data_IF_771105871935
#
_entry.id   IF_771105871935
#
_cell.length_a   1.000
_cell.length_b   1.000
_cell.length_c   1.000
_cell.angle_alpha   90.00
_cell.angle_beta   90.00
_cell.angle_gamma   90.00
#
_symmetry.space_group_name_H-M   'P 1'
#
loop_
_entity.id
_entity.type
_entity.pdbx_description
1 polymer ?
#
# COMPACT_ATOMS: atom_id res chain seq x y z
N UNK A 1 -9.07 -10.46 -8.93
CA UNK A 1 -8.34 -9.54 -8.70
C UNK A 1 -8.07 -8.16 -9.10
N UNK A 2 -8.16 -7.81 -10.49
CA UNK A 2 -7.95 -5.91 -11.02
C UNK A 2 -8.85 -5.18 -10.40
N UNK A 3 -10.12 -5.62 -10.60
CA UNK A 3 -11.58 -4.72 -9.44
C UNK A 3 -10.74 -4.25 -7.68
N UNK A 4 -10.27 -5.15 -7.18
CA UNK A 4 -9.65 -5.25 -6.07
C UNK A 4 -8.37 -3.96 -6.23
N UNK A 5 -7.23 -4.67 -7.55
CA UNK A 5 -6.05 -3.87 -7.26
C UNK A 5 -7.19 -2.10 -7.85
N UNK A 6 -8.07 -2.10 -8.39
CA UNK A 6 -8.27 -0.91 -8.46
C UNK A 6 -8.73 -0.10 -7.35
N UNK A 7 -9.40 -0.75 -6.99
CA UNK A 7 -10.16 -0.21 -5.04
C UNK A 7 -8.90 0.24 -4.33
N UNK A 8 -7.94 -0.72 -4.37
CA UNK A 8 -7.04 -0.60 -3.62
C UNK A 8 -5.89 1.01 -3.95
N UNK A 9 -5.91 1.16 -5.21
CA UNK A 9 -5.27 2.30 -5.99
C UNK A 9 -6.66 3.56 -5.52
N UNK A 10 -7.31 3.41 -5.84
CA UNK A 10 -8.50 4.55 -5.02
C UNK A 10 -8.70 5.11 -3.66
N UNK A 11 -8.11 3.75 -2.57
CA UNK A 11 -8.29 4.07 -1.54
C UNK A 11 -6.65 4.58 -0.95
N UNK A 12 -5.64 3.94 -1.52
CA UNK A 12 -4.66 4.90 -1.57
C UNK A 12 -4.28 6.49 -1.52
N UNK A 13 -4.97 6.61 -3.33
CA UNK A 13 -5.28 8.40 -3.54
C UNK A 13 -6.31 8.81 -2.33
N UNK A 14 -7.30 8.50 -1.82
CA UNK A 14 -8.26 9.08 -0.79
C UNK A 14 -7.36 9.07 0.46
N UNK A 15 -6.38 8.49 1.16
CA UNK A 15 -5.16 8.52 1.82
C UNK A 15 -4.85 9.55 1.73
N UNK A 16 -4.22 10.19 0.47
CA UNK A 16 -3.18 11.17 0.29
C UNK A 16 -4.05 12.66 0.13
N UNK A 17 -5.26 12.97 -0.35
CA UNK A 17 -5.98 13.48 -0.87
C UNK A 17 -7.16 14.01 0.28
N UNK A 18 -7.71 13.01 0.95
CA UNK A 18 -8.77 12.82 2.08
C UNK A 18 -8.62 13.25 3.16
N UNK A 19 -7.82 14.14 4.08
CA UNK A 19 -6.72 13.84 5.25
C UNK A 19 -8.22 14.01 6.61
N UNK A 20 -9.23 14.15 6.83
CA UNK A 20 -9.70 14.11 7.97
C UNK A 20 -10.82 13.15 7.61
N UNK A 21 -11.33 12.61 6.31
CA UNK A 21 -11.61 11.23 6.10
C UNK A 21 -10.86 10.50 6.64
N UNK A 22 -9.76 9.99 6.07
CA UNK A 22 -8.64 9.36 6.92
C UNK A 22 -8.64 9.11 7.88
N UNK A 23 -8.40 10.36 8.71
CA UNK A 23 -8.11 10.69 10.43
C UNK A 23 -9.13 9.52 10.81
N UNK A 24 -10.77 10.09 10.36
CA UNK A 24 -11.88 9.34 10.67
C UNK A 24 -11.56 7.95 10.46
N UNK A 25 -11.20 7.01 9.22
CA UNK A 25 -10.71 5.77 9.37
C UNK A 25 -9.79 5.26 10.46
N UNK A 26 -8.94 6.25 10.54
CA UNK A 26 -7.88 5.95 11.73
C UNK A 26 -8.32 5.53 12.99
N UNK A 27 -9.23 6.44 13.34
CA UNK A 27 -9.83 6.67 14.53
C UNK A 27 -11.13 5.45 15.36
N UNK A 28 -11.46 5.16 13.67
CA UNK A 28 -12.07 4.05 14.21
C UNK A 28 -11.38 2.45 13.98
N UNK A 29 -10.73 2.41 13.14
CA UNK A 29 -10.28 1.18 12.73
C UNK A 29 -8.85 0.91 13.93
N UNK A 30 -8.16 2.05 13.96
CA UNK A 30 -6.83 2.20 15.02
C UNK A 30 -7.06 2.29 16.59
N UNK A 31 -8.53 2.47 16.65
CA UNK A 31 -8.99 3.35 17.99
C UNK A 31 -8.24 4.14 18.69
N UNK A 32 -7.97 5.05 17.67
CA UNK A 32 -7.10 6.48 17.71
C UNK A 32 -8.03 7.49 18.35
N UNK A 33 -7.96 7.90 19.73
CA UNK A 33 -8.93 8.74 20.10
C UNK A 33 -8.37 10.59 20.24
N UNK A 34 -6.81 10.26 20.42
CA UNK A 34 -6.45 11.76 20.53
C UNK A 34 -5.71 12.21 19.09
N UNK A 35 -6.29 13.83 19.10
CA UNK A 35 -6.41 14.32 17.91
C UNK A 35 -4.50 14.27 17.04
N UNK A 36 -3.88 14.93 18.36
CA UNK A 36 -2.05 14.46 18.17
C UNK A 36 -1.71 13.50 17.22
N UNK A 37 -2.11 11.83 17.64
CA UNK A 37 -1.81 11.05 16.84
C UNK A 37 -2.70 10.32 15.97
N UNK A 38 -4.00 10.85 15.90
CA UNK A 38 -4.46 11.09 14.79
C UNK A 38 -3.68 11.75 13.51
N UNK A 39 -3.02 12.96 13.77
CA UNK A 39 -2.71 13.69 13.22
C UNK A 39 -0.86 12.69 12.43
N UNK A 40 -0.15 12.63 13.21
CA UNK A 40 1.14 11.35 13.70
C UNK A 40 0.97 10.55 12.35
N UNK A 41 -0.31 9.48 12.54
CA UNK A 41 -0.61 8.22 11.99
C UNK A 41 -0.98 8.89 10.75
N UNK A 42 -2.07 9.98 10.69
CA UNK A 42 -2.02 10.56 8.94
C UNK A 42 -0.78 11.11 7.60
N UNK A 43 0.26 11.52 8.92
CA UNK A 43 1.43 11.89 8.14
C UNK A 43 2.33 10.78 7.76
N UNK A 44 2.45 9.68 8.68
CA UNK A 44 3.19 8.34 8.44
C UNK A 44 2.44 7.86 7.50
N UNK A 45 1.01 7.67 7.13
CA UNK A 45 0.82 6.58 6.24
C UNK A 45 0.29 7.56 4.76
N UNK A 46 0.10 8.60 4.69
CA UNK A 46 -0.33 9.20 3.35
C UNK A 46 1.19 9.27 2.53
N UNK A 47 2.05 9.18 2.28
CA UNK A 47 3.17 9.44 2.16
C UNK A 47 4.21 8.69 1.89
N UNK A 48 3.73 7.55 2.66
CA UNK A 48 4.38 5.70 2.50
C UNK A 48 4.45 5.11 1.28
N UNK A 49 3.73 5.48 0.40
CA UNK A 49 3.08 4.61 -0.55
C UNK A 49 3.14 5.57 -1.85
N UNK A 50 3.47 4.75 -2.87
CA UNK A 50 3.43 5.30 -4.27
C UNK A 50 2.33 5.22 -5.05
N UNK A 51 2.38 6.14 -5.68
CA UNK A 51 0.76 6.48 -6.09
C UNK A 51 0.67 5.38 -7.35
N UNK A 52 1.15 4.61 -7.98
CA UNK A 52 1.14 3.26 -8.53
C UNK A 52 1.10 2.26 -7.58
N UNK A 53 0.86 1.51 -7.36
CA UNK A 53 1.23 0.62 -5.86
C UNK A 53 1.72 -0.72 -6.72
N UNK A 54 3.23 -0.34 -7.31
CA UNK A 54 3.63 -1.42 -7.73
C UNK A 54 4.30 -2.58 -6.84
N UNK A 55 4.22 -3.66 -6.47
CA UNK A 55 4.88 -4.85 -5.31
C UNK A 55 6.64 -4.72 -6.43
N UNK A 56 7.68 -4.75 -5.16
CA UNK A 56 8.87 -4.90 -5.37
C UNK A 56 9.40 -6.58 -4.96
N UNK A 57 9.95 -6.83 -5.59
CA UNK A 57 10.71 -8.32 -5.02
C UNK A 57 11.76 -7.79 -4.19
N UNK A 58 12.28 -6.55 -4.37
CA UNK A 58 13.01 -6.30 -3.07
C UNK A 58 12.23 -6.17 -1.50
N UNK A 59 11.31 -5.48 -1.59
CA UNK A 59 10.05 -5.86 -0.92
C UNK A 59 10.10 -6.87 0.30
N UNK A 60 9.87 -7.85 -0.97
CA UNK A 60 9.90 -9.38 -0.39
C UNK A 60 10.76 -9.60 -0.12
N UNK A 61 11.73 -9.60 -0.46
CA UNK A 61 13.53 -10.16 0.03
C UNK A 61 13.67 -9.39 1.41
N UNK A 62 13.74 -7.85 1.55
CA UNK A 62 13.72 -8.44 3.24
C UNK A 62 12.83 -8.50 3.71
N UNK A 63 11.78 -8.81 3.88
CA UNK A 63 10.86 -9.69 4.35
C UNK A 63 10.99 -11.02 5.19
N UNK A 64 11.75 -11.83 3.75
CA UNK A 64 11.93 -12.95 3.96
C UNK A 64 13.13 -12.85 4.59
N UNK A 65 14.17 -12.13 4.34
CA UNK A 65 15.58 -11.88 5.13
C UNK A 65 15.13 -12.21 6.69
N UNK A 66 14.55 -11.17 7.04
CA UNK A 66 13.79 -10.80 8.39
C UNK A 66 13.34 -12.44 9.15
N UNK A 67 12.23 -12.84 7.87
CA UNK A 67 12.19 -14.17 8.80
C UNK A 67 12.83 -15.52 8.53
N UNK A 68 14.09 -15.24 8.07
CA UNK A 68 15.18 -16.64 7.95
C UNK A 68 15.64 -17.05 9.11
N UNK A 69 15.99 -16.45 9.77
CA UNK A 69 16.79 -16.96 11.16
C UNK A 69 15.41 -17.89 11.62
N UNK A 70 14.41 -17.49 11.18
CA UNK A 70 12.92 -18.32 12.45
C UNK A 70 12.38 -18.94 11.55
N UNK A 71 12.44 -18.87 10.48
CA UNK A 71 11.90 -20.15 9.09
C UNK A 71 12.65 -20.42 8.18
N UNK A 72 13.20 -22.00 8.33
CA UNK A 72 14.02 -22.29 7.01
C UNK A 72 13.56 -21.95 5.32
N UNK A 73 12.11 -21.58 5.56
CA UNK A 73 11.40 -21.81 4.01
C UNK A 73 11.56 -20.43 3.56
N UNK A 74 12.01 -19.83 4.13
CA UNK A 74 11.89 -17.89 3.96
C UNK A 74 13.19 -17.94 3.57
N UNK A 75 14.50 -18.36 4.11
CA UNK A 75 15.86 -18.21 3.59
C UNK A 75 15.86 -19.06 2.14
N UNK A 76 15.12 -20.13 1.24
CA UNK A 76 15.11 -20.85 1.12
C UNK A 76 13.94 -20.34 -0.34
N UNK A 77 13.16 -19.08 -0.29
CA UNK A 77 12.12 -18.87 -1.26
C UNK A 77 12.27 -17.40 -1.93
N UNK A 78 12.20 -17.51 -3.14
CA UNK A 78 12.32 -16.42 -4.09
C UNK A 78 11.25 -16.04 -3.96
N UNK A 79 11.82 -14.12 -3.96
CA UNK A 79 11.20 -13.28 -3.86
C UNK A 79 10.41 -12.97 -4.64
N UNK A 80 10.94 -13.76 -6.12
CA UNK A 80 9.74 -12.79 -7.35
C UNK A 80 8.60 -13.36 -7.56
N UNK A 81 8.55 -14.98 -6.86
CA UNK A 81 7.70 -15.64 -6.39
C UNK A 81 6.48 -15.45 -5.72
N UNK A 82 6.71 -14.47 -5.20
CA UNK A 82 5.39 -13.79 -4.04
C UNK A 82 5.02 -12.44 -4.94
N UNK A 83 5.17 -12.47 -6.66
CA UNK A 83 5.17 -10.70 -6.76
C UNK A 83 4.28 -10.64 -8.26
N UNK A 84 3.37 -10.68 -8.20
CA UNK A 84 2.76 -10.22 -9.67
C UNK A 84 2.62 -8.55 -9.77
N UNK A 85 2.86 -7.96 -10.67
CA UNK A 85 2.92 -6.64 -11.42
C UNK A 85 1.83 -6.39 -12.46
N UNK A 86 1.25 -7.51 -12.84
CA UNK A 86 0.14 -7.38 -13.85
C UNK A 86 -1.13 -6.56 -13.74
N UNK A 87 -1.19 -6.47 -12.90
CA UNK A 87 -2.78 -5.83 -12.67
C UNK A 87 -2.60 -4.37 -11.96
N UNK A 88 -1.18 -3.95 -11.79
CA UNK A 88 -0.92 -2.68 -11.74
C UNK A 88 -0.65 -1.78 -13.74
N UNK A 89 0.27 -3.03 -13.83
CA UNK A 89 0.07 -2.45 -15.17
C UNK A 89 -0.92 -2.45 -16.32
N UNK A 90 -1.72 -3.31 -15.89
CA UNK A 90 -2.90 -3.05 -16.57
C UNK A 90 -3.81 -1.77 -16.27
N UNK A 91 -4.03 -1.71 -15.11
CA UNK A 91 -4.11 -0.17 -14.74
C UNK A 91 -3.96 1.10 -15.42
N UNK A 92 -2.27 0.83 -15.30
CA UNK A 92 -1.69 1.95 -15.17
C UNK A 92 -1.88 2.10 -17.51
N UNK A 93 -1.70 0.96 -18.03
CA UNK A 93 -2.25 0.78 -19.50
C UNK A 93 -3.21 1.32 -19.74
N UNK A 94 -4.30 1.44 -18.94
CA UNK A 94 -5.69 1.90 -19.28
C UNK A 94 -5.66 3.78 -18.94
N UNK A 95 -4.79 4.01 -18.43
CA UNK A 95 -4.59 5.57 -18.36
C UNK A 95 -5.53 5.01 -16.67
N UNK A 96 -5.82 4.60 -16.06
CA UNK A 96 -6.75 4.95 -14.72
C UNK A 96 -6.05 5.89 -13.67
N UNK A 97 -4.49 5.45 -13.16
CA UNK A 97 -4.16 5.70 -12.47
C UNK A 97 -4.01 7.54 -12.33
N UNK A 98 -3.43 7.49 -13.86
CA UNK A 98 -3.09 9.02 -13.90
C UNK A 98 -4.24 9.66 -14.06
N UNK A 99 -5.40 9.19 -14.58
CA UNK A 99 -7.02 10.14 -14.38
C UNK A 99 -7.15 9.97 -13.29
N UNK A 100 -7.02 8.84 -11.79
CA UNK A 100 -7.26 9.47 -10.59
C UNK A 100 -6.86 10.33 -10.13
N UNK A 101 -5.42 10.34 -10.77
CA UNK A 101 -4.36 11.60 -9.29
C UNK A 101 -4.39 12.87 -10.39
N UNK A 102 -5.41 13.31 -11.75
CA UNK A 102 -5.51 14.84 -11.98
C UNK A 102 -7.28 15.17 -11.83
N UNK A 103 -7.78 14.36 -10.95
CA UNK A 103 -8.82 14.80 -10.01
C UNK A 103 -8.40 15.67 -9.27
#
# INVERSE_FOLDING_TARGET
MLKFTKAMTEALHFLRTEKEGSKAIFSKNLRITDPESLERAYRAYSVVFPEAPYPTPEGVKTMLDDLAPRNPKAAAADPKSFVDMSFVQELEKEGFIKQLYKR
#
